data_IF_949093390751
#
_entry.id   IF_949093390751
#
_cell.length_a   1.000
_cell.length_b   1.000
_cell.length_c   1.000
_cell.angle_alpha   90.00
_cell.angle_beta   90.00
_cell.angle_gamma   90.00
#
_symmetry.space_group_name_H-M   'P 1'
#
loop_
_entity.id
_entity.type
_entity.pdbx_description
1 polymer ?
#
# COMPACT_ATOMS: atom_id res chain seq x y z
N UNK A 1 27.73 16.63 -5.88
CA UNK A 1 26.22 16.82 -5.48
C UNK A 1 26.02 15.36 -5.23
N UNK A 2 24.57 15.74 -4.26
CA UNK A 2 24.36 14.49 -3.56
C UNK A 2 22.43 14.23 -4.10
N UNK A 3 22.62 12.86 -3.55
CA UNK A 3 21.04 12.59 -4.17
C UNK A 3 20.37 12.08 -3.23
N UNK A 4 18.71 12.39 -4.00
CA UNK A 4 17.55 12.13 -2.68
C UNK A 4 16.45 11.14 -3.20
N UNK A 5 16.07 10.20 -2.58
CA UNK A 5 14.86 9.44 -2.95
C UNK A 5 13.32 9.99 -1.96
N UNK A 6 12.41 10.12 -2.22
CA UNK A 6 11.10 10.45 -2.34
C UNK A 6 11.02 9.27 -0.93
N UNK A 7 10.53 9.79 0.47
CA UNK A 7 10.16 9.43 1.37
C UNK A 7 9.38 7.44 0.43
N UNK A 8 9.75 6.67 1.49
CA UNK A 8 9.41 4.83 0.93
C UNK A 8 10.52 4.29 -0.02
N UNK A 9 10.84 4.81 -0.68
CA UNK A 9 11.77 4.55 -1.81
C UNK A 9 13.32 4.44 -1.25
N UNK A 10 14.26 3.05 -1.65
CA UNK A 10 15.29 2.95 -1.55
C UNK A 10 16.62 3.43 -2.71
N UNK A 11 17.32 4.00 -2.06
CA UNK A 11 18.77 3.99 -3.20
C UNK A 11 19.20 3.09 -3.65
N UNK A 12 19.31 2.51 -4.75
CA UNK A 12 20.14 1.91 -5.46
C UNK A 12 21.20 2.58 -6.65
N UNK A 13 22.24 2.36 -5.99
CA UNK A 13 23.78 3.24 -6.78
C UNK A 13 24.80 4.17 -5.87
N UNK A 14 25.09 4.69 -6.18
CA UNK A 14 26.00 6.25 -5.14
C UNK A 14 25.43 7.11 -5.20
N UNK A 15 24.91 7.55 -3.24
CA UNK A 15 25.01 8.55 -3.52
C UNK A 15 25.12 9.98 -3.48
N UNK A 16 26.73 9.89 -3.81
CA UNK A 16 27.48 11.27 -4.56
C UNK A 16 27.91 11.61 -5.74
N UNK A 17 27.67 12.05 -6.47
CA UNK A 17 28.28 12.22 -7.48
C UNK A 17 29.25 13.72 -7.83
N UNK A 18 30.51 13.75 -8.22
CA UNK A 18 31.61 14.84 -8.18
C UNK A 18 32.12 14.61 -9.53
N UNK A 19 32.38 16.24 -9.98
CA UNK A 19 32.55 16.28 -11.14
C UNK A 19 34.15 16.14 -11.23
N UNK A 20 34.11 15.70 -11.98
CA UNK A 20 36.18 14.90 -12.65
C UNK A 20 36.28 16.02 -13.85
N UNK A 21 37.74 15.98 -14.02
CA UNK A 21 38.61 17.20 -14.95
C UNK A 21 38.16 16.62 -16.46
N UNK A 22 38.20 15.12 -16.34
CA UNK A 22 37.73 14.93 -17.49
C UNK A 22 36.32 15.35 -17.68
N UNK A 23 35.32 15.70 -17.44
CA UNK A 23 34.19 16.84 -17.58
C UNK A 23 33.03 15.60 -17.24
N UNK A 24 33.27 14.91 -16.48
CA UNK A 24 32.51 13.90 -16.29
C UNK A 24 31.84 13.25 -14.79
N UNK A 25 30.82 13.14 -14.59
CA UNK A 25 30.60 12.62 -13.42
C UNK A 25 31.09 11.74 -12.81
N UNK A 26 31.67 11.07 -11.74
CA UNK A 26 32.35 10.09 -11.21
C UNK A 26 31.46 9.14 -10.67
N UNK A 27 30.00 9.13 -11.05
CA UNK A 27 28.56 8.39 -10.37
C UNK A 27 27.88 8.58 -11.68
N UNK A 28 26.89 7.54 -11.73
CA UNK A 28 25.83 7.35 -12.85
C UNK A 28 24.71 7.97 -12.02
N UNK A 29 23.68 8.66 -11.74
CA UNK A 29 22.56 8.91 -11.90
C UNK A 29 21.94 7.94 -10.61
N UNK A 30 21.99 7.54 -9.51
CA UNK A 30 21.22 5.91 -8.86
C UNK A 30 19.67 6.26 -9.00
N UNK A 31 19.13 4.87 -9.10
CA UNK A 31 18.10 4.66 -9.04
C UNK A 31 17.32 4.28 -7.74
N UNK A 32 15.87 4.89 -7.94
CA UNK A 32 15.20 4.81 -6.56
C UNK A 32 13.84 3.31 -6.70
N UNK A 33 14.36 2.75 -5.87
CA UNK A 33 13.80 1.50 -5.80
C UNK A 33 12.72 1.51 -4.24
N UNK A 34 11.65 1.00 -4.53
CA UNK A 34 10.58 0.46 -3.34
C UNK A 34 10.93 -1.04 -3.23
N UNK A 35 11.04 -1.24 -1.76
CA UNK A 35 10.95 -2.77 -1.38
C UNK A 35 10.13 -3.15 -0.02
N UNK A 36 9.53 -1.84 0.23
CA UNK A 36 8.40 -2.43 1.46
C UNK A 36 7.52 -2.94 0.61
N UNK A 37 6.78 -3.85 1.47
CA UNK A 37 5.02 -4.50 1.26
C UNK A 37 4.15 -3.54 1.58
N UNK A 38 3.08 -2.84 0.92
CA UNK A 38 2.38 -2.41 1.09
C UNK A 38 1.69 -3.22 2.49
N UNK A 39 1.01 -2.06 3.54
CA UNK A 39 0.60 -3.14 4.92
C UNK A 39 -0.85 -2.35 4.90
N UNK A 40 -1.78 -3.72 5.00
CA UNK A 40 -3.17 -3.74 5.46
C UNK A 40 -3.21 -3.58 6.37
N UNK A 41 -4.40 -2.97 6.78
CA UNK A 41 -5.28 -2.61 8.19
C UNK A 41 -6.06 -3.53 7.89
N UNK A 42 -6.90 -4.61 8.37
CA UNK A 42 -8.27 -5.18 8.42
C UNK A 42 -8.84 -4.60 9.24
N UNK A 43 -10.17 -5.01 9.07
CA UNK A 43 -11.44 -4.21 10.06
C UNK A 43 -11.56 -5.29 11.27
N UNK A 44 -12.10 -5.53 12.30
CA UNK A 44 -12.21 -5.97 12.83
C UNK A 44 -13.49 -7.41 12.35
N UNK A 45 -13.26 -8.56 12.89
CA UNK A 45 -14.39 -9.54 12.26
C UNK A 45 -15.84 -9.44 12.48
N UNK A 46 -16.70 -9.19 11.99
CA UNK A 46 -18.05 -8.91 12.47
C UNK A 46 -18.66 -10.40 12.57
N UNK A 47 -19.29 -10.84 13.86
CA UNK A 47 -20.21 -11.92 13.94
C UNK A 47 -21.69 -11.68 14.00
N UNK A 48 -22.50 -11.92 13.28
CA UNK A 48 -23.92 -11.24 13.56
C UNK A 48 -24.71 -12.51 13.08
N UNK A 49 -25.93 -12.83 14.06
CA UNK A 49 -27.04 -13.90 14.09
C UNK A 49 -28.22 -13.02 13.37
N UNK A 50 -28.75 -13.49 12.63
CA UNK A 50 -30.22 -13.77 11.86
C UNK A 50 -31.28 -13.10 13.08
N UNK A 51 -31.79 -12.01 12.60
CA UNK A 51 -33.44 -11.55 13.48
C UNK A 51 -34.52 -12.98 13.74
N UNK A 52 -34.94 -13.02 14.78
CA UNK A 52 -35.90 -14.09 14.93
C UNK A 52 -37.07 -14.14 13.74
N UNK A 53 -36.79 -15.33 13.00
CA UNK A 53 -37.95 -15.31 12.16
C UNK A 53 -37.45 -14.58 10.50
N UNK A 54 -36.01 -14.19 10.60
CA UNK A 54 -35.40 -14.36 9.36
C UNK A 54 -34.54 -15.33 8.63
N UNK A 55 -34.28 -15.85 7.63
CA UNK A 55 -32.95 -16.79 6.85
C UNK A 55 -31.91 -15.85 6.96
N UNK A 56 -31.84 -14.57 7.02
CA UNK A 56 -30.58 -13.48 6.45
C UNK A 56 -30.32 -12.40 7.52
N UNK A 57 -29.15 -12.48 7.89
CA UNK A 57 -28.53 -11.15 8.49
C UNK A 57 -27.38 -10.54 7.54
N UNK A 58 -27.77 -9.07 8.11
CA UNK A 58 -27.32 -7.83 7.38
C UNK A 58 -26.40 -7.70 7.84
N UNK A 59 -24.61 -7.89 7.23
CA UNK A 59 -23.77 -7.62 7.89
C UNK A 59 -22.70 -6.42 7.58
N UNK A 60 -22.27 -5.16 7.99
CA UNK A 60 -22.09 -3.95 8.16
C UNK A 60 -20.64 -3.83 8.13
N UNK A 61 -19.24 -3.82 7.66
CA UNK A 61 -18.02 -3.67 8.07
C UNK A 61 -17.49 -2.27 7.30
N UNK A 62 -16.38 -1.91 8.16
CA UNK A 62 -15.22 -0.77 7.47
C UNK A 62 -15.08 -1.51 6.12
N UNK A 63 -14.04 -0.50 5.11
CA UNK A 63 -13.46 -0.75 4.50
C UNK A 63 -11.81 -0.70 4.38
N UNK A 64 -10.96 -1.96 4.31
CA UNK A 64 -9.68 -2.07 4.44
C UNK A 64 -8.95 -0.72 3.76
N UNK A 65 -8.25 -0.56 5.02
CA UNK A 65 -7.38 0.52 4.97
C UNK A 65 -6.08 -0.52 4.27
N UNK A 66 -5.03 0.13 3.21
CA UNK A 66 -4.42 -0.25 2.72
C UNK A 66 -3.25 1.11 2.81
N UNK A 67 -2.18 0.88 3.25
CA UNK A 67 -1.26 1.93 2.71
C UNK A 67 0.00 1.64 2.44
N UNK A 68 0.84 2.30 1.81
CA UNK A 68 2.36 2.00 1.14
C UNK A 68 2.60 3.11 1.67
N UNK A 69 4.51 3.13 1.52
CA UNK A 69 5.09 4.20 2.17
C UNK A 69 5.93 4.70 0.50
N UNK A 70 5.60 4.28 -0.59
CA UNK A 70 6.21 4.52 -1.34
C UNK A 70 5.66 5.87 -2.56
N UNK A 71 3.94 4.99 -2.86
CA UNK A 71 3.09 5.83 -3.75
C UNK A 71 2.16 7.05 -2.27
N UNK A 72 2.32 6.35 -1.46
CA UNK A 72 1.09 6.90 -0.43
C UNK A 72 -0.41 6.71 -0.66
N UNK A 73 -0.80 6.00 -1.86
CA UNK A 73 -2.12 5.80 -2.91
C UNK A 73 -1.98 4.39 -3.37
N UNK A 74 -2.72 3.45 -3.05
CA UNK A 74 -2.62 2.26 -3.81
C UNK A 74 -3.84 2.32 -4.80
N UNK A 75 -3.42 2.80 -5.54
CA UNK A 75 -4.04 2.83 -6.67
C UNK A 75 -4.65 1.50 -7.45
N UNK A 76 -3.74 0.25 -7.20
CA UNK A 76 -4.96 -0.89 -7.51
C UNK A 76 -4.87 -2.04 -6.49
N UNK A 77 -6.07 -1.83 -5.94
CA UNK A 77 -7.38 -2.47 -4.53
C UNK A 77 -8.26 -3.44 -5.20
N UNK A 78 -7.98 -4.40 -4.77
CA UNK A 78 -8.81 -5.81 -5.17
C UNK A 78 -9.60 -6.41 -4.03
N UNK A 79 -10.91 -5.63 -3.81
CA UNK A 79 -11.75 -6.62 -2.87
C UNK A 79 -12.39 -7.50 -3.25
N UNK A 80 -12.35 -8.49 -2.40
CA UNK A 80 -12.73 -9.65 -2.06
C UNK A 80 -14.37 -9.95 -1.51
N UNK A 81 -15.22 -10.56 -2.12
CA UNK A 81 -16.13 -10.98 -1.21
C UNK A 81 -17.33 -10.12 -1.60
N UNK A 82 -18.43 -10.08 -1.25
CA UNK A 82 -19.67 -9.00 -1.18
C UNK A 82 -19.45 -7.62 -0.56
N UNK A 83 -20.21 -6.58 -0.93
CA UNK A 83 -19.63 -5.42 -0.50
C UNK A 83 -20.79 -5.08 0.90
N UNK A 84 -20.28 -4.00 1.60
CA UNK A 84 -20.53 -3.81 3.37
C UNK A 84 -22.39 -3.50 2.65
N UNK A 85 -22.66 -3.90 4.13
CA UNK A 85 -24.52 -3.78 3.89
C UNK A 85 -24.78 -5.02 3.11
N UNK A 86 -24.38 -6.03 2.52
CA UNK A 86 -24.74 -7.62 2.39
C UNK A 86 -25.94 -8.45 3.15
N UNK A 87 -26.76 -9.08 2.70
CA UNK A 87 -27.01 -10.18 3.35
C UNK A 87 -27.03 -10.86 3.07
N UNK A 88 -26.15 -11.77 4.54
CA UNK A 88 -26.09 -13.20 4.50
C UNK A 88 -26.53 -14.35 4.85
N UNK A 89 -27.00 -15.49 4.16
CA UNK A 89 -27.97 -16.86 4.88
C UNK A 89 -27.03 -17.15 6.41
N UNK A 90 -28.07 -17.50 7.03
CA UNK A 90 -28.00 -18.35 8.10
C UNK A 90 -27.04 -20.10 8.12
#
# INVERSE_FOLDING_TARGET
FEFFCSPGYTMKGQKTAVCQHSHVWSAAVPTCIDVESPKIKCPSVKDKWADPGKLTARVTWDTPEGVDTADGILTDVILKGRPSKSDFPE
#
